data_IF_733559090095
#
_entry.id   IF_733559090095
#
_cell.length_a   1.000
_cell.length_b   1.000
_cell.length_c   1.000
_cell.angle_alpha   90.00
_cell.angle_beta   90.00
_cell.angle_gamma   90.00
#
_symmetry.space_group_name_H-M   'P 1'
#
loop_
_entity.id
_entity.type
_entity.pdbx_description
1 polymer ?
#
# COMPACT_ATOMS: atom_id res chain seq x y z
N UNK A 1 -23.63 -17.14 -19.15
CA UNK A 1 -24.64 -16.27 -19.57
C UNK A 1 -24.24 -14.70 -20.99
N UNK A 2 -23.34 -14.10 -20.83
CA UNK A 2 -23.27 -12.68 -21.40
C UNK A 2 -22.79 -13.22 -22.72
N UNK A 3 -21.78 -14.00 -22.91
CA UNK A 3 -21.06 -14.53 -24.21
C UNK A 3 -22.79 -14.95 -24.94
N UNK A 4 -23.57 -15.50 -24.21
CA UNK A 4 -24.61 -16.43 -25.18
C UNK A 4 -25.81 -15.25 -25.27
N UNK A 5 -26.19 -14.11 -24.70
CA UNK A 5 -26.75 -13.23 -25.54
C UNK A 5 -26.03 -12.15 -26.09
N UNK A 6 -24.43 -11.99 -26.03
CA UNK A 6 -24.06 -11.43 -27.33
C UNK A 6 -23.70 -12.03 -28.48
N UNK A 7 -23.71 -13.48 -29.28
CA UNK A 7 -24.05 -14.16 -30.31
C UNK A 7 -24.90 -14.99 -30.07
N UNK A 8 -26.45 -14.49 -29.86
CA UNK A 8 -27.36 -15.21 -29.96
C UNK A 8 -28.03 -14.93 -31.42
N UNK A 9 -28.12 -13.76 -31.48
CA UNK A 9 -28.34 -12.97 -33.06
C UNK A 9 -27.52 -13.30 -34.24
N UNK A 10 -26.23 -13.69 -34.30
CA UNK A 10 -25.42 -14.40 -35.27
C UNK A 10 -25.62 -15.18 -35.47
N UNK A 11 -25.38 -16.16 -34.50
CA UNK A 11 -25.70 -17.65 -34.43
C UNK A 11 -27.45 -18.21 -34.82
N UNK A 12 -28.35 -17.20 -34.69
CA UNK A 12 -29.64 -17.40 -35.15
C UNK A 12 -29.53 -16.90 -36.78
N UNK A 13 -28.92 -16.15 -37.85
CA UNK A 13 -28.64 -16.20 -38.69
C UNK A 13 -28.09 -17.37 -39.41
N UNK A 14 -26.98 -17.84 -38.65
CA UNK A 14 -26.23 -18.80 -38.98
C UNK A 14 -26.55 -20.13 -38.85
N UNK A 15 -27.42 -20.57 -37.97
CA UNK A 15 -27.85 -22.09 -37.58
C UNK A 15 -29.01 -22.08 -37.00
N UNK A 16 -30.19 -21.58 -37.59
CA UNK A 16 -31.53 -21.32 -36.79
C UNK A 16 -31.78 -23.01 -35.60
N UNK A 17 -31.84 -23.79 -36.98
CA UNK A 17 -31.73 -25.21 -36.24
C UNK A 17 -31.32 -25.64 -35.08
N UNK A 18 -30.08 -24.81 -34.16
CA UNK A 18 -29.08 -25.39 -33.19
C UNK A 18 -29.58 -25.47 -32.52
N UNK A 19 -29.08 -26.24 -31.19
CA UNK A 19 -29.73 -26.68 -30.11
C UNK A 19 -29.82 -25.41 -29.14
N UNK A 20 -28.71 -24.87 -29.37
CA UNK A 20 -28.50 -23.79 -28.62
C UNK A 20 -29.56 -22.52 -28.55
N UNK A 21 -30.12 -22.65 -30.21
CA UNK A 21 -31.34 -21.75 -30.43
C UNK A 21 -32.42 -21.70 -29.86
N UNK A 22 -32.93 -22.99 -29.77
CA UNK A 22 -34.04 -23.71 -29.28
C UNK A 22 -33.97 -23.59 -27.47
N UNK A 23 -32.83 -23.66 -27.18
CA UNK A 23 -32.31 -23.33 -25.71
C UNK A 23 -32.74 -22.21 -25.25
N UNK A 24 -32.65 -21.45 -26.04
CA UNK A 24 -32.36 -19.98 -25.45
C UNK A 24 -33.58 -19.01 -25.87
N UNK A 25 -34.55 -19.67 -27.21
CA UNK A 25 -35.95 -19.25 -27.14
C UNK A 25 -37.09 -19.78 -25.81
N UNK A 26 -36.62 -20.86 -25.49
CA UNK A 26 -37.25 -21.92 -24.89
C UNK A 26 -37.22 -20.83 -23.59
N UNK A 27 -36.29 -20.86 -22.91
CA UNK A 27 -35.66 -19.39 -21.70
C UNK A 27 -36.22 -18.24 -21.90
N UNK A 28 -36.28 -17.97 -23.32
CA UNK A 28 -37.07 -16.25 -22.92
C UNK A 28 -38.21 -16.47 -22.72
N UNK A 29 -39.17 -18.00 -23.41
CA UNK A 29 -40.63 -18.02 -23.17
C UNK A 29 -40.97 -17.86 -21.45
N UNK A 30 -39.79 -18.87 -21.24
CA UNK A 30 -40.00 -18.79 -19.39
C UNK A 30 -39.84 -17.49 -18.46
N UNK A 31 -39.08 -16.67 -18.96
CA UNK A 31 -39.25 -15.44 -18.30
C UNK A 31 -39.51 -14.33 -18.68
N UNK A 32 -40.51 -14.58 -19.67
CA UNK A 32 -40.99 -13.51 -20.82
C UNK A 32 -40.11 -12.00 -21.74
N UNK A 33 -39.37 -12.89 -21.77
CA UNK A 33 -38.22 -12.08 -22.10
C UNK A 33 -38.52 -11.87 -24.42
N UNK A 34 -38.49 -10.72 -24.59
CA UNK A 34 -38.79 -10.49 -26.41
C UNK A 34 -37.29 -10.67 -26.86
N UNK A 35 -37.48 -10.79 -27.91
CA UNK A 35 -35.91 -11.17 -28.87
C UNK A 35 -35.08 -9.78 -29.29
N UNK A 36 -36.27 -8.53 -28.88
CA UNK A 36 -35.67 -6.97 -29.62
C UNK A 36 -35.03 -6.63 -28.12
N UNK A 37 -35.65 -7.32 -26.40
CA UNK A 37 -35.12 -7.24 -25.64
C UNK A 37 -33.75 -7.70 -25.41
N UNK A 38 -33.44 -8.72 -25.93
CA UNK A 38 -32.12 -9.82 -25.78
C UNK A 38 -31.68 -8.81 -26.73
N UNK A 39 -31.66 -8.53 -28.00
CA UNK A 39 -31.22 -7.09 -28.97
C UNK A 39 -30.80 -6.38 -28.21
N UNK A 40 -30.87 -5.55 -27.25
CA UNK A 40 -30.95 -4.26 -26.41
C UNK A 40 -29.73 -4.75 -25.87
N UNK A 41 -30.02 -5.86 -25.13
CA UNK A 41 -29.04 -6.36 -24.19
C UNK A 41 -27.25 -6.63 -24.75
N UNK A 42 -27.53 -7.49 -26.26
CA UNK A 42 -26.50 -7.61 -26.66
C UNK A 42 -25.52 -6.21 -27.00
N UNK A 43 -26.59 -5.25 -27.85
CA UNK A 43 -25.81 -3.73 -28.10
C UNK A 43 -25.33 -3.19 -26.68
N UNK A 44 -26.03 -3.36 -25.26
CA UNK A 44 -25.46 -2.70 -24.64
C UNK A 44 -24.30 -3.15 -23.96
N UNK A 45 -24.54 -4.57 -24.40
CA UNK A 45 -22.61 -5.45 -23.40
C UNK A 45 -21.48 -4.92 -24.30
N UNK A 46 -22.20 -4.87 -25.99
CA UNK A 46 -20.77 -4.67 -26.91
C UNK A 46 -20.53 -3.22 -26.60
N UNK A 47 -21.51 -2.25 -26.37
CA UNK A 47 -21.14 -1.15 -26.07
C UNK A 47 -20.02 -0.58 -24.98
N UNK A 48 -20.52 -1.69 -23.55
CA UNK A 48 -19.41 -1.36 -22.60
C UNK A 48 -18.62 -2.40 -23.16
N UNK A 49 -18.53 -3.27 -23.43
CA UNK A 49 -16.95 -3.53 -23.94
C UNK A 49 -15.85 -2.78 -24.72
N UNK A 50 -16.56 -2.06 -25.99
CA UNK A 50 -15.87 -1.20 -26.68
C UNK A 50 -15.32 0.09 -25.86
N UNK A 51 -16.21 0.78 -25.09
CA UNK A 51 -15.90 1.59 -24.30
C UNK A 51 -15.16 0.77 -23.21
N UNK A 52 -14.46 0.06 -22.77
CA UNK A 52 -13.76 -1.04 -21.70
C UNK A 52 -12.32 -0.50 -22.27
N UNK A 53 -12.59 -1.37 -24.07
CA UNK A 53 -11.28 -1.45 -24.95
C UNK A 53 -10.86 0.03 -24.46
N UNK A 54 -11.55 1.27 -25.21
CA UNK A 54 -11.07 2.50 -25.65
C UNK A 54 -10.29 2.82 -24.46
N UNK A 55 -11.32 2.81 -22.88
CA UNK A 55 -10.10 3.12 -21.94
C UNK A 55 -8.74 2.38 -21.40
N UNK A 56 -8.92 1.39 -21.76
CA UNK A 56 -7.57 0.25 -21.63
C UNK A 56 -7.33 1.06 -22.74
N UNK A 57 -7.21 1.66 -23.81
CA UNK A 57 -6.07 1.76 -24.56
C UNK A 57 -5.80 3.14 -24.88
N UNK A 58 -6.33 4.17 -24.26
CA UNK A 58 -6.25 5.47 -23.85
C UNK A 58 -5.01 5.05 -22.80
N UNK A 59 -5.12 4.62 -21.51
CA UNK A 59 -3.93 3.99 -20.80
C UNK A 59 -2.83 3.42 -21.22
N UNK A 60 -2.85 3.28 -22.53
CA UNK A 60 -2.04 2.30 -23.12
C UNK A 60 -1.07 2.62 -24.56
N UNK A 61 -1.70 3.55 -25.36
CA UNK A 61 -1.12 4.30 -26.42
C UNK A 61 -1.08 6.06 -26.82
N UNK A 62 0.55 6.04 -26.79
CA UNK A 62 1.00 7.43 -27.55
C UNK A 62 0.10 8.11 -28.99
N UNK A 63 0.14 9.23 -28.96
CA UNK A 63 -0.52 9.96 -30.20
C UNK A 63 0.18 10.14 -30.78
N UNK A 64 0.52 10.42 -32.10
CA UNK A 64 0.29 11.15 -33.20
C UNK A 64 1.02 12.39 -33.16
N UNK A 65 2.04 13.04 -33.50
CA UNK A 65 3.50 13.55 -33.59
C UNK A 65 3.09 15.03 -33.61
N UNK A 66 2.10 15.37 -34.33
CA UNK A 66 1.66 16.59 -34.65
C UNK A 66 1.00 17.38 -33.71
N UNK A 67 0.37 17.28 -33.54
CA UNK A 67 -1.17 17.74 -32.40
C UNK A 67 -0.23 17.44 -31.28
N UNK A 68 0.54 16.50 -30.61
CA UNK A 68 1.13 16.41 -29.45
C UNK A 68 1.90 17.17 -29.07
N UNK A 69 2.82 18.03 -30.18
CA UNK A 69 3.91 19.36 -29.87
C UNK A 69 3.68 20.64 -29.29
N UNK A 70 1.87 21.02 -30.35
CA UNK A 70 1.27 22.58 -29.21
C UNK A 70 0.94 22.05 -28.11
N UNK A 71 -0.18 20.45 -27.67
CA UNK A 71 -0.11 20.28 -26.50
C UNK A 71 1.02 20.29 -25.49
N UNK A 72 1.97 19.59 -25.79
CA UNK A 72 3.03 19.26 -25.24
C UNK A 72 3.74 20.78 -24.49
N UNK A 73 4.08 21.87 -25.60
CA UNK A 73 4.62 23.06 -25.06
C UNK A 73 3.60 24.30 -24.60
N UNK A 74 2.19 23.76 -24.77
CA UNK A 74 1.37 24.17 -24.04
C UNK A 74 1.40 23.71 -22.19
N UNK A 75 1.63 22.46 -22.14
CA UNK A 75 2.13 21.87 -20.85
C UNK A 75 3.18 22.21 -20.29
N UNK A 76 4.04 22.32 -20.84
CA UNK A 76 5.42 22.68 -20.86
C UNK A 76 5.33 23.95 -19.90
N UNK A 77 4.71 24.86 -21.29
CA UNK A 77 4.97 26.67 -20.15
C UNK A 77 4.06 26.83 -19.23
N UNK A 78 3.18 25.82 -18.90
CA UNK A 78 2.18 26.56 -17.69
C UNK A 78 2.55 25.53 -16.71
N UNK A 79 3.61 24.60 -16.98
CA UNK A 79 4.27 24.00 -15.91
C UNK A 79 6.01 24.78 -15.31
N UNK A 80 6.23 25.62 -16.22
CA UNK A 80 7.19 26.50 -15.78
C UNK A 80 6.77 27.42 -15.14
N UNK A 81 5.57 28.31 -15.60
CA UNK A 81 4.57 29.48 -14.85
C UNK A 81 4.36 29.17 -14.06
N UNK A 82 4.00 27.86 -13.17
CA UNK A 82 3.50 27.55 -11.87
C UNK A 82 4.51 27.47 -10.77
N UNK A 83 6.06 26.60 -11.70
CA UNK A 83 7.20 26.68 -11.13
C UNK A 83 7.78 28.26 -10.70
N UNK A 84 7.43 29.40 -11.95
CA UNK A 84 7.53 30.83 -11.32
C UNK A 84 7.25 31.22 -10.05
N UNK A 85 5.29 31.17 -10.48
CA UNK A 85 4.78 31.53 -9.37
C UNK A 85 5.21 31.09 -8.06
N UNK A 86 5.59 29.76 -7.88
CA UNK A 86 6.28 29.40 -6.77
C UNK A 86 7.77 29.43 -6.14
N UNK A 87 8.28 30.06 -6.90
CA UNK A 87 9.83 30.90 -6.66
C UNK A 87 9.27 32.28 -6.54
N UNK A 88 8.47 33.18 -7.10
CA UNK A 88 8.25 34.14 -6.68
C UNK A 88 7.79 34.27 -4.96
N UNK A 89 6.48 33.12 -4.58
CA UNK A 89 6.17 33.06 -3.81
C UNK A 89 7.10 33.17 -2.55
N UNK A 90 7.94 31.94 -2.40
CA UNK A 90 9.36 31.41 -2.06
C UNK A 90 10.25 32.48 -1.43
N UNK A 91 10.50 33.60 -2.40
CA UNK A 91 11.47 34.57 -2.47
C UNK A 91 11.00 35.83 -1.42
N UNK A 92 9.28 36.16 -1.56
CA UNK A 92 9.07 36.80 -1.05
C UNK A 92 8.77 36.49 0.75
N UNK A 93 8.52 35.15 0.63
CA UNK A 93 8.48 34.58 1.95
C UNK A 93 9.66 34.73 2.61
N UNK A 94 11.22 34.68 2.14
CA UNK A 94 12.08 34.65 2.58
C UNK A 94 12.49 35.77 2.75
N UNK A 95 11.91 36.81 2.04
CA UNK A 95 12.42 38.65 2.14
C UNK A 95 11.26 38.61 3.36
N UNK A 96 10.24 38.42 3.77
CA UNK A 96 9.43 38.78 4.77
C UNK A 96 9.42 38.07 5.96
N UNK A 97 10.56 36.79 6.32
CA UNK A 97 11.06 36.31 6.55
C UNK A 97 12.36 36.88 7.26
N UNK A 98 13.27 37.54 6.57
CA UNK A 98 14.70 37.89 6.25
C UNK A 98 14.29 39.60 7.15
N UNK A 99 13.64 40.16 6.76
CA UNK A 99 12.89 41.38 7.38
C UNK A 99 12.68 41.04 8.80
N UNK A 100 11.69 40.15 9.28
CA UNK A 100 11.30 39.68 10.61
C UNK A 100 12.75 39.55 11.31
N UNK A 101 13.53 38.97 11.00
CA UNK A 101 14.98 38.60 11.33
C UNK A 101 15.98 40.02 11.39
N UNK A 102 15.60 40.87 10.56
CA UNK A 102 16.75 42.03 10.90
C UNK A 102 15.67 43.02 12.01
N UNK A 103 14.56 43.05 11.80
CA UNK A 103 14.00 43.68 13.24
C UNK A 103 13.78 42.88 13.94
N UNK A 104 14.10 41.91 14.70
CA UNK A 104 14.59 41.42 15.40
C UNK A 104 16.02 41.59 16.04
N UNK A 105 16.62 41.77 15.20
CA UNK A 105 18.19 41.90 15.12
C UNK A 105 18.79 43.43 15.16
N UNK A 106 17.90 43.80 15.14
CA UNK A 106 18.14 45.81 15.25
C UNK A 106 19.22 45.50 16.77
N UNK A 107 20.30 47.04 16.42
CA UNK A 107 21.23 47.26 16.50
C UNK A 107 21.83 46.45 17.72
N UNK A 108 22.53 45.22 17.79
CA UNK A 108 23.72 44.69 18.35
C UNK A 108 24.58 46.05 18.54
N UNK A 109 25.17 47.37 19.60
CA UNK A 109 25.75 48.04 19.25
C UNK A 109 27.32 47.50 19.56
N UNK A 110 27.99 47.77 18.68
CA UNK A 110 29.85 47.19 19.41
C UNK A 110 29.89 48.56 19.49
N UNK A 111 30.38 48.83 20.96
CA UNK A 111 31.31 49.36 21.72
C UNK A 111 32.15 48.64 22.39
N UNK A 112 33.74 48.52 22.42
CA UNK A 112 34.59 47.47 23.67
C UNK A 112 35.13 48.14 24.78
N UNK A 113 36.04 47.98 25.18
CA UNK A 113 35.95 46.80 26.61
C UNK A 113 36.40 47.42 28.08
N UNK A 114 36.12 46.63 29.30
CA UNK A 114 36.19 46.72 29.96
C UNK A 114 36.36 46.40 31.13
N UNK A 115 37.19 45.75 31.62
CA UNK A 115 37.77 45.26 33.00
C UNK A 115 36.83 43.83 33.90
N UNK A 116 37.41 42.89 34.52
CA UNK A 116 37.18 41.97 35.32
C UNK A 116 36.83 42.46 36.67
N UNK A 117 36.31 41.73 38.10
CA UNK A 117 36.46 40.40 38.21
C UNK A 117 34.77 40.00 38.74
N UNK A 118 34.64 38.77 38.69
CA UNK A 118 33.86 37.21 39.48
C UNK A 118 33.18 38.01 40.97
N UNK A 119 32.34 37.38 41.30
CA UNK A 119 32.36 35.79 41.92
C UNK A 119 31.07 34.69 41.92
N UNK A 120 31.46 33.59 41.83
CA UNK A 120 30.38 32.50 42.76
C UNK A 120 29.15 31.84 42.40
N UNK A 121 28.98 30.92 42.19
CA UNK A 121 28.16 29.60 42.61
C UNK A 121 26.93 29.65 42.61
N UNK A 122 26.36 28.40 41.76
CA UNK A 122 25.14 27.65 42.33
C UNK A 122 23.86 27.39 41.42
N UNK A 123 23.23 26.68 40.86
CA UNK A 123 22.24 26.48 40.36
C UNK A 123 21.26 26.17 38.98
N UNK A 124 21.42 24.86 38.71
CA UNK A 124 20.69 24.09 37.59
C UNK A 124 18.94 24.59 37.19
N UNK A 125 18.29 24.32 36.12
CA UNK A 125 18.40 23.88 34.51
C UNK A 125 18.22 24.90 33.60
N UNK A 126 18.64 25.01 32.43
CA UNK A 126 17.90 25.75 31.54
C UNK A 126 17.78 25.25 29.96
N UNK A 127 16.92 24.29 29.66
CA UNK A 127 16.64 24.08 28.16
C UNK A 127 17.75 24.09 27.34
N UNK A 128 17.74 22.58 26.61
CA UNK A 128 18.61 22.84 25.92
C UNK A 128 17.99 22.53 23.85
N UNK A 129 17.48 23.66 23.27
CA UNK A 129 16.83 23.87 22.16
C UNK A 129 17.85 22.78 21.21
N UNK A 130 16.77 22.27 20.57
CA UNK A 130 16.74 21.04 19.80
C UNK A 130 18.10 21.60 18.68
N UNK A 131 18.92 21.30 18.58
CA UNK A 131 20.28 21.11 17.54
C UNK A 131 19.69 20.39 16.34
N UNK A 132 19.42 21.61 15.29
CA UNK A 132 19.15 21.59 13.81
C UNK A 132 19.85 19.89 13.05
N UNK A 133 18.51 19.24 12.91
CA UNK A 133 18.65 17.90 12.23
C UNK A 133 18.83 18.30 10.67
N UNK A 134 20.03 17.46 10.89
CA UNK A 134 20.76 17.19 9.41
C UNK A 134 19.97 17.05 8.27
N UNK A 135 19.79 17.01 7.21
CA UNK A 135 18.46 16.37 6.09
C UNK A 135 18.47 14.68 6.42
N UNK A 136 17.41 14.80 6.74
CA UNK A 136 16.42 13.38 7.36
C UNK A 136 16.92 12.15 5.94
N UNK A 137 17.91 11.90 5.92
CA UNK A 137 18.11 10.68 5.43
C UNK A 137 16.73 9.66 5.38
N UNK A 138 16.06 9.44 4.36
CA UNK A 138 14.90 9.03 4.20
C UNK A 138 14.50 7.82 5.12
N UNK A 139 13.84 8.38 5.85
CA UNK A 139 13.66 7.54 7.21
C UNK A 139 12.73 5.96 6.80
N UNK A 140 13.33 5.06 7.00
CA UNK A 140 13.11 3.40 6.69
C UNK A 140 11.54 3.33 7.06
N UNK A 141 10.47 3.09 5.99
CA UNK A 141 9.31 3.08 6.20
C UNK A 141 9.29 1.76 7.63
N UNK A 142 8.19 2.08 8.58
CA UNK A 142 8.10 1.33 9.61
C UNK A 142 6.86 0.34 9.03
N UNK A 143 6.85 -1.09 9.92
CA UNK A 143 5.88 -2.01 9.52
C UNK A 143 4.72 -2.11 9.59
N UNK A 144 3.77 -0.97 10.94
CA UNK A 144 2.76 -0.23 11.07
C UNK A 144 2.58 0.45 9.76
N UNK A 145 3.29 1.38 8.97
CA UNK A 145 3.00 2.55 7.86
C UNK A 145 2.79 1.58 6.55
N UNK A 146 3.37 0.04 6.70
CA UNK A 146 3.18 -0.80 5.11
C UNK A 146 1.87 -1.43 5.38
N UNK A 147 1.26 -1.69 6.97
CA UNK A 147 -0.29 -2.60 7.14
C UNK A 147 -0.91 -0.81 6.49
N UNK A 148 -0.52 0.17 7.13
CA UNK A 148 -1.70 1.18 6.81
C UNK A 148 -2.10 1.15 5.33
N UNK A 149 -0.51 1.62 4.48
CA UNK A 149 -0.73 1.88 3.19
C UNK A 149 -1.50 0.38 2.59
N UNK A 150 -1.20 -0.68 3.05
CA UNK A 150 -2.42 -1.74 1.98
C UNK A 150 -3.35 -1.25 2.66
N UNK A 151 -3.97 -1.09 3.63
CA UNK A 151 -5.39 -1.33 3.82
C UNK A 151 -6.29 0.32 3.54
N UNK A 152 -5.58 0.87 3.72
CA UNK A 152 -6.24 2.44 3.13
C UNK A 152 -5.82 2.60 1.71
N UNK A 153 -4.49 2.39 1.22
CA UNK A 153 -3.80 2.86 0.15
C UNK A 153 -3.18 2.04 -1.25
N UNK A 154 -4.66 0.68 -0.72
CA UNK A 154 -3.70 -0.68 -2.23
C UNK A 154 -3.48 -0.25 -3.43
N UNK A 155 -4.20 0.13 -3.64
CA UNK A 155 -4.69 0.87 -5.04
C UNK A 155 -2.94 1.84 -6.28
N UNK A 156 -2.73 2.42 -4.94
CA UNK A 156 -1.12 3.13 -5.23
C UNK A 156 -0.12 2.22 -5.26
N UNK A 157 0.03 1.55 -4.06
CA UNK A 157 1.50 0.32 -4.19
C UNK A 157 1.45 -0.46 -5.31
N UNK A 158 0.07 -1.22 -6.08
CA UNK A 158 0.10 -1.70 -7.00
C UNK A 158 0.95 -1.17 -8.09
N UNK A 159 0.14 -0.21 -8.85
CA UNK A 159 0.49 1.49 -9.43
C UNK A 159 1.81 1.54 -9.33
N UNK A 160 2.89 1.88 -8.63
CA UNK A 160 4.46 2.22 -7.88
C UNK A 160 5.36 1.18 -8.64
N UNK A 161 5.02 0.12 -7.79
CA UNK A 161 6.44 -0.85 -8.09
C UNK A 161 6.22 -2.27 -8.10
N UNK A 162 5.80 -3.19 -8.99
CA UNK A 162 5.77 -4.51 -8.63
C UNK A 162 6.37 -5.58 -7.13
N UNK A 163 7.73 -5.06 -7.21
CA UNK A 163 8.42 -5.73 -6.46
C UNK A 163 7.99 -5.59 -4.61
N UNK A 164 8.10 -3.86 -4.45
CA UNK A 164 7.44 -3.72 -3.09
C UNK A 164 5.77 -4.05 -3.38
N UNK A 165 5.08 -4.05 -3.69
CA UNK A 165 4.23 -4.74 -3.77
C UNK A 165 3.78 -6.10 -3.19
N UNK A 166 5.01 -7.07 -3.44
CA UNK A 166 5.03 -8.45 -3.17
C UNK A 166 5.96 -8.59 -1.63
N UNK A 167 6.68 -7.19 -1.39
CA UNK A 167 7.37 -7.33 -0.23
C UNK A 167 6.50 -6.88 0.72
N UNK A 168 5.70 -5.61 0.51
CA UNK A 168 4.28 -5.22 1.64
C UNK A 168 3.68 -6.69 1.57
N UNK A 169 2.95 -7.27 0.64
CA UNK A 169 2.12 -8.10 0.45
C UNK A 169 2.84 -9.24 1.51
N UNK A 170 3.85 -9.69 1.54
CA UNK A 170 5.07 -10.74 2.56
C UNK A 170 4.75 -9.80 3.68
N UNK A 171 4.80 -8.57 3.87
CA UNK A 171 4.97 -7.93 5.64
C UNK A 171 3.76 -8.13 6.13
N UNK A 172 2.37 -7.65 5.75
CA UNK A 172 1.36 -7.95 5.98
C UNK A 172 0.59 -9.34 6.39
N UNK A 173 0.86 -10.36 5.56
CA UNK A 173 0.97 -12.07 6.25
C UNK A 173 1.43 -11.70 7.40
N UNK A 174 2.85 -11.84 7.56
CA UNK A 174 3.76 -11.58 9.02
C UNK A 174 3.33 -11.31 9.72
N UNK A 175 2.35 -9.22 9.54
CA UNK A 175 1.71 -9.27 11.07
C UNK A 175 0.46 -9.68 11.27
N UNK A 176 -0.17 -9.89 10.22
CA UNK A 176 -1.37 -10.64 10.44
C UNK A 176 -1.37 -11.77 11.47
N UNK A 177 -0.08 -12.62 11.31
CA UNK A 177 0.41 -14.38 12.30
C UNK A 177 0.39 -13.41 13.72
N UNK A 178 1.10 -12.08 13.44
CA UNK A 178 1.43 -12.17 15.09
C UNK A 178 0.22 -10.73 15.77
N UNK A 179 -0.95 -11.40 15.77
CA UNK A 179 -1.94 -10.60 16.25
C UNK A 179 -2.93 -11.91 16.78
N UNK A 180 -2.65 -11.76 18.24
CA UNK A 180 -3.18 -12.93 18.84
C UNK A 180 -4.72 -13.51 19.14
N UNK A 181 -5.23 -12.04 19.19
CA UNK A 181 -6.17 -12.24 19.64
C UNK A 181 -7.54 -11.39 18.36
N UNK A 182 -6.70 -11.89 16.98
CA UNK A 182 -7.60 -11.57 15.88
C UNK A 182 -7.37 -10.23 15.53
N UNK A 183 -8.15 -9.73 14.56
CA UNK A 183 -7.77 -8.33 13.79
C UNK A 183 -9.80 -8.14 12.84
N UNK A 184 -9.68 -7.11 13.29
CA UNK A 184 -10.86 -6.46 12.55
C UNK A 184 -10.49 -5.47 11.41
N UNK A 185 -10.21 -5.35 10.30
CA UNK A 185 -9.48 -3.95 9.49
C UNK A 185 -10.90 -3.82 8.18
N UNK A 186 -12.25 -4.00 8.71
CA UNK A 186 -13.85 -3.28 8.29
C UNK A 186 -13.51 -2.36 9.27
N UNK A 187 -13.20 -2.00 10.29
CA UNK A 187 -13.10 -0.75 10.76
C UNK A 187 -12.37 0.84 11.14
N UNK A 188 -12.59 1.34 11.38
CA UNK A 188 -12.23 2.91 11.24
C UNK A 188 -10.53 2.70 11.01
N UNK A 189 -10.05 4.20 9.80
CA UNK A 189 -9.13 4.07 10.02
C UNK A 189 -7.98 4.43 11.00
N UNK A 190 -8.20 4.82 12.24
CA UNK A 190 -8.01 4.68 13.62
C UNK A 190 -7.79 3.15 13.76
N UNK A 191 -8.68 2.22 13.88
CA UNK A 191 -8.38 0.75 14.28
C UNK A 191 -7.39 0.27 14.11
N UNK A 192 -7.48 0.11 11.82
CA UNK A 192 -6.34 -0.19 11.21
C UNK A 192 -5.35 0.04 11.28
N UNK A 193 -4.78 1.58 11.71
CA UNK A 193 -3.76 1.78 12.20
C UNK A 193 -3.01 1.04 13.41
N UNK A 194 -3.98 1.09 14.56
CA UNK A 194 -3.63 0.35 16.14
C UNK A 194 -3.44 -0.89 15.93
N UNK A 195 -4.38 -1.94 15.12
CA UNK A 195 -3.71 -3.09 14.79
C UNK A 195 -2.47 -3.29 14.04
N UNK A 196 -2.25 -2.23 13.26
CA UNK A 196 -0.80 -2.65 12.67
C UNK A 196 0.04 -2.35 13.46
N UNK A 197 -0.05 -1.36 14.34
CA UNK A 197 1.26 -0.97 15.47
C UNK A 197 1.14 -2.22 16.61
N UNK A 198 0.12 -2.62 17.28
CA UNK A 198 -0.06 -3.51 17.79
C UNK A 198 0.75 -5.03 17.19
N UNK A 199 0.55 -5.05 15.93
CA UNK A 199 1.07 -5.84 15.34
C UNK A 199 2.79 -5.68 15.25
N UNK A 200 3.37 -4.86 14.49
CA UNK A 200 4.77 -4.43 15.19
C UNK A 200 5.29 -4.57 16.15
N UNK A 201 4.59 -3.97 17.09
CA UNK A 201 5.38 -4.46 18.68
C UNK A 201 5.21 -6.12 18.97
N UNK A 202 4.47 -6.68 18.54
CA UNK A 202 4.66 -8.15 18.77
C UNK A 202 5.77 -8.86 17.98
N UNK A 203 5.53 -8.48 16.69
CA UNK A 203 6.94 -9.07 15.58
C UNK A 203 7.90 -8.07 16.52
N UNK A 204 8.25 -7.33 16.52
CA UNK A 204 9.40 -6.51 17.76
C UNK A 204 9.65 -7.53 18.94
N UNK A 205 9.16 -7.32 19.76
CA UNK A 205 8.45 -8.44 20.90
C UNK A 205 9.47 -9.99 20.61
N UNK A 206 8.90 -10.70 19.75
CA UNK A 206 9.51 -11.98 19.72
C UNK A 206 10.53 -12.07 18.41
N UNK A 207 11.16 -11.35 17.67
CA UNK A 207 12.66 -10.90 17.80
C UNK A 207 13.54 -10.20 18.55
N UNK A 208 12.77 -9.63 19.95
CA UNK A 208 13.71 -9.59 20.80
C UNK A 208 14.09 -10.53 21.85
N UNK A 209 13.34 -11.80 21.91
CA UNK A 209 13.49 -13.01 22.54
C UNK A 209 14.81 -13.98 21.71
N UNK A 210 14.42 -13.71 20.26
CA UNK A 210 15.48 -14.49 19.01
C UNK A 210 16.56 -13.69 19.66
N UNK A 211 16.94 -12.48 19.86
CA UNK A 211 18.38 -11.63 20.29
C UNK A 211 18.19 -10.98 18.63
N UNK A 212 17.53 -10.82 18.37
CA UNK A 212 17.07 -9.89 16.75
C UNK A 212 16.87 -8.25 16.80
N UNK A 213 17.29 -7.46 16.60
CA UNK A 213 16.88 -5.72 16.63
C UNK A 213 16.88 -5.62 14.83
N UNK A 214 16.62 -5.82 14.80
CA UNK A 214 15.93 -5.21 12.71
C UNK A 214 15.11 -3.72 13.08
N UNK A 215 15.56 -2.93 12.54
CA UNK A 215 14.70 -1.30 12.48
C UNK A 215 14.24 -1.45 11.16
N UNK A 216 14.23 -1.64 10.15
CA UNK A 216 13.80 -1.33 8.68
C UNK A 216 12.62 -3.15 8.31
N UNK A 217 12.13 -2.30 8.02
CA UNK A 217 10.56 -3.17 7.53
C UNK A 217 11.44 -4.32 6.74
N UNK A 218 12.02 -4.11 5.58
CA UNK A 218 12.48 -4.92 4.57
C UNK A 218 13.42 -6.45 5.48
N UNK A 219 14.29 -5.65 6.41
CA UNK A 219 14.87 -6.74 7.36
C UNK A 219 14.49 -7.13 8.47
N UNK A 220 13.23 -6.56 8.54
CA UNK A 220 12.12 -7.56 9.63
C UNK A 220 11.85 -8.90 8.80
N UNK A 221 11.48 -8.16 7.69
CA UNK A 221 10.70 -9.46 6.75
C UNK A 221 11.52 -10.53 6.41
N UNK A 222 12.82 -10.36 5.74
CA UNK A 222 14.20 -11.20 5.50
C UNK A 222 14.18 -11.92 6.86
N UNK A 223 14.20 -11.43 7.67
CA UNK A 223 14.49 -12.22 8.88
C UNK A 223 13.02 -13.21 9.65
N UNK A 224 12.40 -12.63 9.21
CA UNK A 224 11.17 -13.80 9.33
C UNK A 224 10.63 -14.77 8.17
N UNK A 225 10.74 -14.12 7.01
CA UNK A 225 11.27 -15.48 6.63
C UNK A 225 12.32 -16.59 6.31
N UNK A 226 13.12 -15.82 7.28
CA UNK A 226 14.53 -17.13 7.71
C UNK A 226 13.41 -17.92 8.79
N UNK A 227 13.21 -17.60 9.63
CA UNK A 227 12.17 -18.27 10.98
C UNK A 227 10.95 -19.15 10.46
N UNK A 228 10.60 -18.37 8.92
CA UNK A 228 9.46 -19.21 8.44
C UNK A 228 10.37 -20.85 7.96
N UNK A 229 11.41 -20.49 7.07
CA UNK A 229 11.86 -21.65 6.53
C UNK A 229 12.81 -22.67 7.54
N UNK A 230 13.05 -21.80 8.57
CA UNK A 230 13.53 -22.70 10.04
C UNK A 230 12.23 -23.61 10.95
N UNK A 231 11.02 -23.30 10.69
CA UNK A 231 9.68 -24.08 10.93
C UNK A 231 9.62 -23.34 12.58
N UNK A 232 10.17 -22.32 13.25
CA UNK A 232 9.66 -21.31 13.94
C UNK A 232 8.62 -20.23 14.33
N UNK A 233 7.56 -20.12 13.21
CA UNK A 233 6.33 -20.00 13.25
C UNK A 233 5.54 -20.58 13.37
N UNK A 234 5.56 -21.96 12.74
CA UNK A 234 4.93 -23.22 12.87
C UNK A 234 3.38 -22.52 13.91
N UNK A 235 3.88 -22.42 15.27
CA UNK A 235 2.51 -22.22 15.92
C UNK A 235 1.96 -21.15 15.52
N UNK A 236 2.62 -19.96 15.57
CA UNK A 236 1.93 -18.51 15.28
C UNK A 236 0.96 -18.83 13.72
N UNK A 237 1.49 -20.10 12.81
CA UNK A 237 0.73 -20.04 11.44
C UNK A 237 -0.32 -21.03 12.10
N UNK A 238 -0.58 -22.04 12.75
CA UNK A 238 -1.69 -22.90 13.42
C UNK A 238 -2.65 -22.32 14.01
N UNK A 239 -2.12 -20.71 15.13
CA UNK A 239 -3.01 -20.12 15.65
C UNK A 239 -4.00 -19.78 15.15
N UNK A 240 -3.21 -18.52 14.13
CA UNK A 240 -3.08 -17.93 13.37
C UNK A 240 -5.00 -18.57 12.24
N UNK A 241 -4.53 -19.86 11.66
CA UNK A 241 -5.35 -20.65 10.96
C UNK A 241 -6.43 -20.80 12.00
N UNK A 242 -6.41 -21.46 12.77
CA UNK A 242 -7.68 -21.15 14.33
C UNK A 242 -8.50 -20.26 14.05
N UNK A 243 -7.59 -18.88 14.12
CA UNK A 243 -8.15 -17.44 14.45
C UNK A 243 -8.79 -17.09 12.97
N UNK A 244 -8.90 -18.18 12.07
CA UNK A 244 -9.69 -18.14 10.81
C UNK A 244 -10.67 -18.56 10.68
N UNK A 245 -10.55 -19.94 11.19
CA UNK A 245 -11.91 -21.00 11.05
C UNK A 245 -12.50 -20.47 12.29
N UNK A 246 -12.32 -19.87 13.26
CA UNK A 246 -13.33 -19.35 14.09
C UNK A 246 -13.96 -17.96 14.05
N UNK A 247 -13.52 -17.31 12.39
CA UNK A 247 -14.35 -16.00 12.12
C UNK A 247 -13.86 -14.91 12.58
N UNK A 248 -12.84 -14.78 13.90
CA UNK A 248 -12.24 -13.54 14.49
C UNK A 248 -11.35 -12.72 13.83
N UNK A 249 -10.88 -13.60 12.67
CA UNK A 249 -9.92 -13.09 11.20
C UNK A 249 -10.97 -12.29 10.43
N UNK A 250 -11.18 -11.51 10.51
CA UNK A 250 -12.41 -10.53 9.39
C UNK A 250 -11.48 -9.85 8.73
N UNK A 251 -10.93 -10.88 7.28
CA UNK A 251 -10.08 -10.26 6.46
C UNK A 251 -11.00 -10.07 5.05
N UNK A 252 -10.99 -8.17 5.22
CA UNK A 252 -11.68 -7.94 3.86
C UNK A 252 -11.04 -7.78 2.83
N UNK A 253 -9.81 -8.07 2.45
CA UNK A 253 -8.79 -8.36 1.39
C UNK A 253 -9.19 -9.55 0.51
N UNK A 254 -9.27 -9.23 -0.64
CA UNK A 254 -9.93 -10.50 -1.88
C UNK A 254 -8.81 -11.91 -1.59
N UNK A 255 -9.45 -12.91 -1.49
CA UNK A 255 -8.58 -14.09 -1.65
C UNK A 255 -7.60 -14.16 -2.52
N UNK A 256 -7.68 -13.69 -3.51
CA UNK A 256 -6.21 -13.53 -4.39
C UNK A 256 -5.38 -12.13 -3.84
N UNK A 257 -5.61 -12.00 -3.29
CA UNK A 257 -4.20 -11.06 -2.22
C UNK A 257 -3.92 -11.12 -1.14
N UNK A 258 -5.01 -12.73 -0.80
CA UNK A 258 -3.80 -13.49 0.50
C UNK A 258 -2.84 -14.22 -0.20
N UNK A 259 -1.69 -13.92 0.80
CA UNK A 259 -0.86 -14.73 0.77
C UNK A 259 -0.46 -15.74 1.65
N UNK A 260 -1.10 -17.31 1.49
CA UNK A 260 -0.97 -18.09 2.26
C UNK A 260 -0.02 -18.95 2.77
N UNK A 261 -0.09 -18.63 4.39
CA UNK A 261 1.74 -19.28 4.69
C UNK A 261 1.13 -21.17 4.59
N UNK A 262 1.99 -21.29 4.57
CA UNK A 262 1.63 -23.01 5.12
C UNK A 262 3.32 -23.41 6.09
N UNK A 263 2.81 -24.16 7.25
CA UNK A 263 3.49 -24.96 8.24
C UNK A 263 4.66 -25.30 7.52
N UNK A 264 5.94 -25.31 7.64
CA UNK A 264 7.00 -25.97 7.15
C UNK A 264 7.51 -27.36 8.09
N UNK A 265 8.07 -28.22 7.66
CA UNK A 265 8.04 -29.72 8.33
C UNK A 265 9.43 -29.47 8.83
N UNK A 266 9.40 -29.29 10.24
CA UNK A 266 10.36 -29.57 10.62
C UNK A 266 11.27 -30.77 10.18
N UNK A 267 12.54 -30.15 9.82
CA UNK A 267 13.28 -31.75 9.51
C UNK A 267 13.67 -32.29 10.92
N UNK A 268 12.78 -33.76 11.63
CA UNK A 268 13.33 -34.88 11.86
C UNK A 268 14.71 -34.88 11.91
N UNK A 269 15.92 -34.31 12.87
CA UNK A 269 16.98 -34.88 13.13
C UNK A 269 17.14 -36.21 13.15
N UNK A 270 17.65 -37.09 12.59
CA UNK A 270 17.81 -38.34 12.58
C UNK A 270 19.01 -38.97 13.54
N UNK A 271 19.41 -38.44 14.66
CA UNK A 271 20.25 -38.88 15.03
C UNK A 271 20.29 -38.20 16.80
N UNK A 272 18.95 -38.93 16.84
CA UNK A 272 18.62 -38.73 19.21
C UNK A 272 18.16 -40.35 19.39
N UNK A 273 18.80 -41.59 18.27
CA UNK A 273 18.37 -43.13 19.03
C UNK A 273 19.53 -43.79 18.11
N UNK A 274 20.26 -44.03 18.88
CA UNK A 274 21.53 -44.59 19.64
C UNK A 274 22.35 -44.57 20.43
N UNK A 275 21.78 -44.78 21.85
CA UNK A 275 22.39 -45.74 22.99
C UNK A 275 21.63 -46.70 23.56
N UNK A 276 21.85 -47.79 23.19
CA UNK A 276 21.14 -48.60 23.64
C UNK A 276 21.32 -50.14 23.11
N UNK A 277 22.54 -49.92 23.58
CA UNK A 277 22.81 -51.76 23.61
C UNK A 277 24.41 -52.22 24.58
#
# INVERSE_FOLDING_TARGET
MAVAVLHYHDMLKMTPTSPYIVRVQQAMSQVGVTETELGSWSLTIQSDLVQRKTKLEQSNEQPSVASTCDDLVKKQTALIQRQMQLIDKLSSQVETLSDRVASLEGPTTQTSPKDCPRPDDDVAPEVEHPRRAKPQRARAKSLSSVWYEWFCDMQNIKRQNRRRYHEAKVAVVFMKLSLPDGYDVSGTKAQVWQAGKDAEANILAFLREQNKKPKAYGTVVKTLKRMHTEGKLNDQILRHQALTTQGLAVDASHPRTVHVLLPQSVPIDPRSDNVGH
#
